data_IF_265470445516
#
_entry.id   IF_265470445516
#
_cell.length_a   1.000
_cell.length_b   1.000
_cell.length_c   1.000
_cell.angle_alpha   90.00
_cell.angle_beta   90.00
_cell.angle_gamma   90.00
#
_symmetry.space_group_name_H-M   'P 1'
#
loop_
_entity.id
_entity.type
_entity.pdbx_description
1 polymer ?
#
# COMPACT_ATOMS: atom_id res chain seq x y z
N UNK A 1 -27.99 -44.70 33.33
CA UNK A 1 -28.47 -43.88 32.42
C UNK A 1 -27.63 -43.83 31.18
N UNK A 2 -28.72 -44.25 29.99
CA UNK A 2 -28.86 -44.75 28.86
C UNK A 2 -27.56 -45.29 27.57
N UNK A 3 -26.98 -45.74 27.35
CA UNK A 3 -26.48 -46.39 26.09
C UNK A 3 -27.09 -47.41 25.62
N UNK A 4 -27.27 -47.17 24.53
CA UNK A 4 -28.52 -48.14 23.68
C UNK A 4 -27.06 -48.13 22.46
N UNK A 5 -27.21 -49.75 22.86
CA UNK A 5 -26.04 -49.92 21.19
C UNK A 5 -26.86 -50.88 20.05
N UNK A 6 -26.62 -51.07 19.04
CA UNK A 6 -26.50 -51.98 18.06
C UNK A 6 -27.58 -51.48 16.99
N UNK A 7 -27.01 -51.85 15.45
CA UNK A 7 -27.35 -53.07 14.21
C UNK A 7 -27.56 -52.11 12.67
N UNK A 8 -26.31 -52.93 12.41
CA UNK A 8 -26.59 -53.66 11.13
C UNK A 8 -27.35 -53.00 9.76
N UNK A 9 -25.98 -53.01 8.87
CA UNK A 9 -26.21 -54.03 7.84
C UNK A 9 -27.40 -53.39 6.49
N UNK A 10 -27.20 -53.58 4.96
CA UNK A 10 -26.46 -54.57 4.21
C UNK A 10 -26.52 -54.25 2.55
N UNK A 11 -25.85 -54.02 1.82
CA UNK A 11 -25.19 -54.22 0.51
C UNK A 11 -26.93 -54.08 -0.34
N UNK A 12 -26.81 -52.96 -1.71
CA UNK A 12 -27.70 -53.72 -2.91
C UNK A 12 -26.58 -53.08 -4.08
N UNK A 13 -26.61 -54.67 -4.72
CA UNK A 13 -25.96 -54.35 -5.23
C UNK A 13 -26.03 -54.22 -6.76
N UNK A 14 -25.82 -53.63 -7.99
CA UNK A 14 -25.69 -54.12 -9.50
C UNK A 14 -27.49 -53.55 -10.22
N UNK A 15 -27.43 -53.39 -11.57
CA UNK A 15 -27.83 -52.94 -12.97
C UNK A 15 -27.43 -51.59 -13.67
N UNK A 16 -26.24 -51.47 -14.31
CA UNK A 16 -26.48 -51.83 -16.20
C UNK A 16 -27.76 -51.35 -16.95
N UNK A 17 -28.34 -50.44 -17.86
CA UNK A 17 -27.58 -50.04 -18.97
C UNK A 17 -28.13 -49.42 -19.90
N UNK A 18 -27.13 -48.86 -20.44
CA UNK A 18 -27.96 -48.08 -21.81
C UNK A 18 -28.48 -47.07 -22.44
N UNK A 19 -27.98 -46.07 -22.91
CA UNK A 19 -27.65 -44.67 -24.24
C UNK A 19 -28.84 -44.30 -24.50
N UNK A 20 -28.68 -42.52 -24.33
CA UNK A 20 -28.64 -41.95 -25.57
C UNK A 20 -28.47 -40.46 -25.49
N UNK A 21 -27.57 -39.89 -26.78
CA UNK A 21 -27.97 -38.35 -26.91
C UNK A 21 -28.57 -37.87 -26.69
N UNK A 22 -28.56 -36.22 -25.96
CA UNK A 22 -28.76 -35.23 -26.57
C UNK A 22 -27.60 -34.60 -26.15
N UNK A 23 -26.83 -33.51 -27.01
CA UNK A 23 -25.80 -32.57 -27.09
C UNK A 23 -26.37 -31.44 -26.92
N UNK A 24 -26.61 -30.68 -26.16
CA UNK A 24 -27.09 -29.34 -26.26
C UNK A 24 -25.63 -28.61 -25.90
N UNK A 25 -25.16 -28.27 -26.36
CA UNK A 25 -23.38 -27.14 -25.59
C UNK A 25 -24.37 -25.74 -25.06
N UNK A 26 -24.19 -25.59 -23.92
CA UNK A 26 -23.86 -24.21 -23.77
C UNK A 26 -23.28 -23.77 -23.74
N UNK A 27 -23.24 -23.34 -24.62
CA UNK A 27 -22.58 -21.70 -25.02
C UNK A 27 -22.90 -20.12 -24.43
N UNK A 28 -21.77 -20.41 -23.39
CA UNK A 28 -22.36 -18.95 -22.53
C UNK A 28 -20.85 -18.34 -23.40
N UNK A 29 -21.84 -17.56 -24.33
CA UNK A 29 -21.04 -16.02 -24.91
C UNK A 29 -20.80 -15.41 -23.41
N UNK A 30 -19.50 -15.00 -22.99
CA UNK A 30 -19.52 -13.76 -22.05
C UNK A 30 -20.28 -12.71 -23.62
N UNK A 31 -20.71 -11.40 -22.70
CA UNK A 31 -21.11 -10.50 -23.53
C UNK A 31 -20.34 -9.51 -23.47
N UNK A 32 -20.05 -8.43 -24.75
CA UNK A 32 -19.50 -7.47 -24.87
C UNK A 32 -19.80 -6.01 -24.13
N UNK A 33 -20.08 -6.26 -22.79
CA UNK A 33 -19.72 -4.42 -21.69
C UNK A 33 -20.11 -4.74 -20.20
N UNK A 34 -18.36 -5.66 -20.39
CA UNK A 34 -17.40 -4.84 -18.99
C UNK A 34 -16.60 -4.03 -19.34
N UNK A 35 -16.95 -2.91 -19.10
CA UNK A 35 -16.28 -1.73 -19.17
C UNK A 35 -14.62 -2.10 -18.03
N UNK A 36 -13.58 -1.77 -18.93
CA UNK A 36 -12.68 -2.20 -18.65
C UNK A 36 -12.16 -1.76 -17.91
N UNK A 37 -12.29 -2.24 -16.31
CA UNK A 37 -11.60 -1.63 -14.83
C UNK A 37 -9.86 -2.23 -15.61
N UNK A 38 -9.41 -1.49 -15.89
CA UNK A 38 -8.11 -1.82 -15.98
C UNK A 38 -7.62 -2.88 -15.25
N UNK A 39 -7.27 -3.70 -15.17
CA UNK A 39 -6.53 -4.45 -14.28
C UNK A 39 -5.23 -3.84 -13.95
N UNK A 40 -5.68 -3.48 -12.16
CA UNK A 40 -4.23 -3.31 -11.63
C UNK A 40 -2.77 -3.82 -11.98
N UNK A 41 -1.86 -3.10 -12.26
CA UNK A 41 -0.74 -3.54 -12.04
C UNK A 41 -0.12 -4.96 -11.11
N UNK A 42 0.13 -5.87 -11.05
CA UNK A 42 0.74 -6.79 -10.49
C UNK A 42 1.98 -6.23 -9.36
N UNK A 43 1.93 -6.72 -7.82
CA UNK A 43 2.97 -6.18 -6.90
C UNK A 43 4.41 -6.34 -7.55
N UNK A 44 4.03 -7.66 -8.05
CA UNK A 44 5.48 -8.32 -8.76
C UNK A 44 5.85 -7.81 -9.47
N UNK A 45 5.33 -7.03 -10.56
CA UNK A 45 6.00 -6.08 -11.96
C UNK A 45 7.12 -4.92 -11.07
N UNK A 46 6.83 -4.52 -9.77
CA UNK A 46 7.65 -3.31 -9.57
C UNK A 46 9.23 -3.97 -8.87
N UNK A 47 10.10 -2.87 -9.20
CA UNK A 47 11.25 -3.09 -8.90
C UNK A 47 11.24 -2.72 -7.61
N UNK A 48 11.41 -3.80 -6.33
CA UNK A 48 11.42 -3.28 -5.21
C UNK A 48 13.30 -3.02 -5.11
N UNK A 49 13.55 -2.33 -3.99
CA UNK A 49 14.45 -2.31 -3.40
C UNK A 49 15.42 -3.13 -2.52
N UNK A 50 15.91 -4.27 -2.88
CA UNK A 50 16.71 -5.46 -1.49
C UNK A 50 16.66 -4.78 -0.20
N UNK A 51 15.84 -5.34 0.37
CA UNK A 51 16.15 -5.07 2.03
C UNK A 51 16.02 -5.68 2.74
N UNK A 52 17.60 -6.11 3.42
CA UNK A 52 17.68 -6.95 4.56
C UNK A 52 16.50 -7.28 5.61
N UNK A 53 16.85 -8.18 5.92
CA UNK A 53 16.33 -9.10 7.27
C UNK A 53 16.48 -8.08 8.52
N UNK A 54 15.99 -7.88 9.53
CA UNK A 54 15.49 -7.59 10.50
C UNK A 54 16.67 -8.59 11.15
N UNK A 55 17.63 -7.52 11.83
CA UNK A 55 18.92 -8.31 13.30
C UNK A 55 17.98 -8.65 14.14
N UNK A 56 18.25 -10.16 14.53
CA UNK A 56 17.41 -10.61 16.10
C UNK A 56 17.81 -9.82 17.36
N UNK A 57 18.85 -8.94 16.99
CA UNK A 57 19.55 -8.07 18.29
C UNK A 57 19.83 -7.37 17.63
N UNK A 58 18.63 -5.94 18.03
CA UNK A 58 19.43 -4.65 17.48
C UNK A 58 19.84 -3.67 18.90
N UNK A 59 20.93 -3.41 17.80
CA UNK A 59 22.26 -2.59 18.93
C UNK A 59 21.02 -1.32 20.03
N UNK A 60 21.43 -1.58 21.54
CA UNK A 60 20.54 -1.04 21.97
C UNK A 60 20.96 0.93 22.17
N UNK A 61 22.18 1.18 21.55
CA UNK A 61 22.37 2.45 20.90
C UNK A 61 21.60 2.91 19.92
N UNK A 62 21.48 2.42 18.64
CA UNK A 62 20.68 2.63 17.47
C UNK A 62 19.34 2.54 18.18
N UNK A 63 18.67 2.26 18.63
CA UNK A 63 16.92 1.56 18.92
C UNK A 63 16.45 3.23 18.34
N UNK A 64 16.83 4.46 18.55
CA UNK A 64 16.75 6.04 18.31
C UNK A 64 17.00 6.48 16.76
N UNK A 65 17.71 5.30 16.03
CA UNK A 65 18.21 6.11 14.67
C UNK A 65 16.84 5.57 14.09
N UNK A 66 17.04 6.64 12.70
CA UNK A 66 16.09 6.38 11.46
C UNK A 66 16.30 4.61 11.00
N UNK A 67 15.50 3.75 11.25
CA UNK A 67 15.35 2.90 10.41
C UNK A 67 14.87 2.40 9.15
N UNK A 68 15.51 1.61 8.40
CA UNK A 68 15.19 2.01 7.37
C UNK A 68 14.07 1.44 6.96
N UNK A 69 13.49 1.06 5.64
CA UNK A 69 12.04 1.07 5.46
C UNK A 69 11.99 -0.69 4.91
N UNK A 70 11.12 -1.53 5.82
CA UNK A 70 11.11 -2.79 5.76
C UNK A 70 10.07 -3.03 4.51
N UNK A 71 10.47 -4.62 3.88
CA UNK A 71 9.59 -4.99 2.42
C UNK A 71 8.27 -4.91 3.05
N UNK A 72 7.87 -5.21 4.28
CA UNK A 72 5.94 -5.09 4.23
C UNK A 72 5.45 -3.78 4.26
N UNK A 73 6.61 -2.77 4.29
CA UNK A 73 6.08 -1.32 4.84
C UNK A 73 6.02 -1.13 3.42
N UNK A 74 7.07 -1.16 2.39
CA UNK A 74 6.54 -1.22 1.27
C UNK A 74 5.13 -1.45 0.25
N UNK A 75 4.88 -2.93 0.86
CA UNK A 75 3.64 -3.33 0.05
C UNK A 75 2.36 -2.97 1.27
N UNK A 76 2.75 -2.17 2.29
CA UNK A 76 1.40 -1.43 2.34
C UNK A 76 1.82 0.21 2.13
N UNK A 77 2.06 0.71 1.58
CA UNK A 77 2.54 2.00 1.14
C UNK A 77 1.52 1.72 0.02
N UNK A 78 2.18 0.76 -1.45
CA UNK A 78 1.85 0.14 -2.42
C UNK A 78 0.36 -0.41 -2.51
N UNK A 79 -0.15 -1.06 -1.40
CA UNK A 79 -1.33 -1.52 -1.09
C UNK A 79 -2.57 -0.45 -0.75
N UNK A 80 -2.70 0.64 -0.47
CA UNK A 80 -2.88 1.17 0.72
C UNK A 80 -3.89 2.38 -0.21
N UNK A 81 -5.05 1.97 -0.19
CA UNK A 81 -6.40 2.74 -0.90
C UNK A 81 -6.42 4.60 -1.07
N UNK A 82 -5.88 5.15 0.57
CA UNK A 82 -6.04 6.30 0.57
C UNK A 82 -4.98 6.89 0.31
N UNK A 83 -3.83 6.68 0.13
CA UNK A 83 -2.52 6.55 -1.17
C UNK A 83 -3.26 7.30 -2.16
N UNK A 84 -3.76 6.06 -3.05
CA UNK A 84 -4.04 6.07 -3.92
C UNK A 84 -5.34 7.30 -4.79
N UNK A 85 -6.09 7.62 -3.56
CA UNK A 85 -6.93 8.72 -3.56
C UNK A 85 -6.61 9.72 -3.27
N UNK A 86 -5.19 9.98 -2.31
CA UNK A 86 -4.83 11.31 -2.86
C UNK A 86 -3.41 11.91 -3.82
N UNK A 87 -2.99 11.09 -4.69
CA UNK A 87 -2.10 10.55 -5.78
C UNK A 87 -3.62 11.24 -6.95
N UNK A 88 -4.92 10.44 -6.82
CA UNK A 88 -5.69 11.47 -7.60
C UNK A 88 -6.30 12.65 -7.61
N UNK A 89 -6.94 12.75 -6.48
CA UNK A 89 -7.48 14.15 -5.83
C UNK A 89 -6.04 14.99 -6.47
N UNK A 90 -4.49 15.26 -5.86
CA UNK A 90 -3.80 16.43 -6.32
C UNK A 90 -2.94 15.81 -7.50
N UNK A 91 -3.66 16.48 -8.50
CA UNK A 91 -2.87 16.42 -10.31
C UNK A 91 -1.56 16.37 -10.48
N UNK A 92 -1.01 17.49 -9.44
CA UNK A 92 0.32 18.06 -9.50
C UNK A 92 1.42 17.21 -8.56
N UNK A 93 1.21 16.61 -7.88
CA UNK A 93 1.47 15.45 -6.71
C UNK A 93 2.57 14.36 -7.45
N UNK A 94 2.00 13.90 -8.63
CA UNK A 94 2.98 12.54 -8.83
C UNK A 94 4.27 13.58 -9.57
N UNK A 95 4.14 14.56 -10.63
CA UNK A 95 4.59 15.17 -11.21
C UNK A 95 6.12 15.55 -10.54
N UNK A 96 5.42 16.52 -9.04
CA UNK A 96 6.13 16.52 -8.42
C UNK A 96 7.35 15.90 -7.37
N UNK A 97 6.70 14.43 -6.93
CA UNK A 97 6.99 13.09 -6.49
C UNK A 97 8.53 12.66 -7.83
N UNK A 98 7.99 12.73 -8.78
CA UNK A 98 8.86 12.26 -10.14
C UNK A 98 10.05 13.36 -10.08
N UNK A 99 9.60 14.34 -9.87
CA UNK A 99 10.60 15.79 -10.06
C UNK A 99 11.99 15.38 -8.69
N UNK A 100 11.71 15.19 -7.92
CA UNK A 100 12.16 14.81 -6.46
C UNK A 100 12.84 13.89 -6.89
N UNK A 101 12.30 12.52 -7.38
CA UNK A 101 13.01 10.99 -7.41
C UNK A 101 14.05 11.41 -8.65
N UNK A 102 14.25 12.07 -9.54
CA UNK A 102 15.41 12.16 -10.28
C UNK A 102 16.15 13.13 -9.75
N UNK A 103 16.45 13.32 -8.60
CA UNK A 103 17.36 14.23 -7.98
C UNK A 103 18.07 13.10 -6.80
N UNK A 104 19.45 12.95 -6.46
CA UNK A 104 20.36 12.27 -5.75
C UNK A 104 21.14 13.33 -4.59
N UNK A 105 21.61 12.72 -3.42
CA UNK A 105 22.28 13.44 -3.00
C UNK A 105 22.06 14.79 -1.88
N UNK A 106 22.23 15.43 -1.94
CA UNK A 106 21.80 16.84 -0.83
C UNK A 106 21.12 17.89 -1.77
N UNK A 107 21.01 17.71 -3.04
CA UNK A 107 19.97 18.27 -4.25
C UNK A 107 18.15 17.48 -3.81
N UNK A 108 18.34 16.48 -3.81
CA UNK A 108 17.17 16.00 -2.86
C UNK A 108 16.62 16.39 -1.65
N UNK A 109 17.68 16.19 -0.56
CA UNK A 109 17.00 16.93 0.77
C UNK A 109 16.50 18.06 0.82
N UNK A 110 17.30 18.66 -0.07
CA UNK A 110 16.85 20.15 -0.23
C UNK A 110 15.43 20.57 -1.20
N UNK A 111 15.03 20.17 -1.99
CA UNK A 111 13.86 19.48 -2.96
C UNK A 111 13.09 19.22 -1.92
N UNK A 112 12.77 17.86 -1.14
CA UNK A 112 12.17 17.61 -0.29
C UNK A 112 11.85 18.72 1.29
N UNK A 113 12.93 19.12 1.51
CA UNK A 113 12.74 20.33 2.54
C UNK A 113 11.87 21.26 2.03
N UNK A 114 11.80 21.99 0.79
CA UNK A 114 11.57 23.02 -0.22
C UNK A 114 10.27 22.59 0.00
N UNK A 115 9.58 21.39 -0.52
CA UNK A 115 8.46 20.72 -0.74
C UNK A 115 7.27 20.77 0.34
N UNK A 116 8.07 20.31 1.77
CA UNK A 116 7.26 20.13 2.92
C UNK A 116 6.90 21.61 3.84
N UNK A 117 8.04 22.17 3.38
CA UNK A 117 7.55 23.93 3.77
C UNK A 117 8.62 23.47 5.00
N UNK A 118 9.98 23.07 5.23
CA UNK A 118 10.63 22.82 6.64
C UNK A 118 11.80 23.58 6.19
N UNK A 119 11.94 24.04 5.02
CA UNK A 119 13.35 25.07 4.64
C UNK A 119 13.55 26.39 6.12
N UNK A 120 13.75 26.20 7.17
CA UNK A 120 13.87 27.94 8.05
C UNK A 120 13.71 29.01 6.94
N UNK A 121 12.36 30.16 7.14
CA UNK A 121 13.13 31.40 6.55
C UNK A 121 14.63 32.04 6.59
N UNK A 122 15.18 32.07 5.21
CA UNK A 122 16.11 33.04 5.61
C UNK A 122 15.87 33.93 5.52
N UNK A 123 17.14 34.67 6.65
CA UNK A 123 16.94 35.58 7.18
C UNK A 123 16.78 37.28 6.32
N UNK A 124 16.20 37.12 5.56
CA UNK A 124 15.65 37.66 4.57
C UNK A 124 13.93 38.16 5.07
N UNK A 125 13.51 37.08 4.94
CA UNK A 125 12.03 36.84 4.71
C UNK A 125 11.14 36.84 5.81
N UNK A 126 11.99 37.38 7.08
CA UNK A 126 10.83 37.73 8.72
C UNK A 126 9.62 37.98 8.28
N UNK A 127 8.86 38.90 7.35
CA UNK A 127 7.66 39.29 7.32
C UNK A 127 6.79 38.78 6.31
N UNK A 128 7.19 37.73 5.93
CA UNK A 128 5.80 36.72 4.81
C UNK A 128 5.20 35.42 5.78
N UNK A 129 4.61 35.96 6.35
CA UNK A 129 3.49 34.49 6.90
C UNK A 129 2.59 34.08 5.53
N UNK A 130 4.17 33.05 5.01
CA UNK A 130 3.36 32.52 3.40
C UNK A 130 2.91 31.77 4.04
N UNK A 131 1.55 31.54 3.74
CA UNK A 131 0.66 30.54 4.11
C UNK A 131 1.17 29.15 3.36
N UNK A 132 0.99 27.94 3.66
CA UNK A 132 1.51 26.97 2.88
C UNK A 132 1.28 26.47 1.10
N UNK A 133 2.18 26.25 0.52
CA UNK A 133 1.45 27.00 -1.08
C UNK A 133 0.57 25.47 -0.88
N UNK A 134 -0.79 25.18 -2.09
CA UNK A 134 -1.29 23.88 -1.77
C UNK A 134 -0.62 22.36 -2.30
N UNK A 135 0.37 23.02 -3.16
CA UNK A 135 1.64 21.37 -2.97
C UNK A 135 2.15 21.04 -1.75
N UNK A 136 2.33 22.17 -0.86
CA UNK A 136 3.40 21.35 0.58
C UNK A 136 1.82 21.37 0.89
N UNK A 137 0.70 21.26 1.15
CA UNK A 137 -0.16 20.59 2.24
C UNK A 137 -0.23 19.45 1.41
N UNK A 138 -0.34 19.37 0.26
CA UNK A 138 -0.61 17.83 -1.01
C UNK A 138 0.01 17.25 -0.21
N UNK A 139 1.62 17.49 -0.25
CA UNK A 139 2.38 16.59 0.30
C UNK A 139 2.71 16.26 2.03
N UNK A 140 1.99 16.88 3.00
CA UNK A 140 1.75 17.06 3.97
C UNK A 140 0.50 15.38 4.28
N UNK A 141 -0.20 16.05 3.57
CA UNK A 141 -1.07 14.97 3.70
C UNK A 141 -0.84 13.70 3.25
N UNK A 142 -0.08 13.80 1.95
CA UNK A 142 0.25 12.31 1.65
C UNK A 142 1.40 11.41 2.68
N UNK A 143 2.24 12.66 3.13
CA UNK A 143 3.09 11.84 4.03
C UNK A 143 2.26 11.55 5.32
N UNK A 144 1.44 12.22 6.01
CA UNK A 144 0.32 11.71 6.79
C UNK A 144 0.15 10.36 6.83
N UNK A 145 -0.48 10.03 5.45
CA UNK A 145 -0.84 8.58 4.95
C UNK A 145 -0.68 7.90 4.90
N UNK A 146 1.39 8.19 4.38
CA UNK A 146 1.98 7.15 4.45
C UNK A 146 2.47 6.63 5.84
N UNK A 147 2.80 7.81 6.46
CA UNK A 147 2.92 7.25 7.80
C UNK A 147 1.81 5.97 8.64
N UNK A 148 0.70 6.87 8.29
CA UNK A 148 -0.43 5.61 9.01
C UNK A 148 -0.29 4.40 7.99
N UNK A 149 -0.04 4.23 7.33
CA UNK A 149 0.40 2.69 6.14
C UNK A 149 1.45 1.90 6.78
N UNK A 150 2.44 3.24 6.96
CA UNK A 150 3.68 2.16 7.83
C UNK A 150 3.79 2.11 9.21
N UNK A 151 3.15 2.58 10.00
CA UNK A 151 2.83 2.38 11.51
C UNK A 151 1.83 1.22 11.60
N UNK A 152 1.05 0.76 10.85
CA UNK A 152 -0.03 0.49 11.06
C UNK A 152 -1.18 -0.15 11.99
N UNK A 153 -0.88 1.32 12.37
CA UNK A 153 -2.20 1.40 13.77
C UNK A 153 -1.70 1.48 15.15
N UNK A 154 -0.27 0.96 15.15
CA UNK A 154 0.54 1.17 16.45
C UNK A 154 0.84 2.75 17.04
N UNK A 155 0.24 2.92 17.45
CA UNK A 155 -0.06 4.49 18.37
C UNK A 155 1.17 5.03 19.31
N UNK A 156 1.82 4.11 19.72
CA UNK A 156 2.96 4.05 20.69
C UNK A 156 4.14 4.24 20.00
N UNK A 157 4.23 3.85 18.90
CA UNK A 157 5.42 4.48 17.44
C UNK A 157 5.76 6.16 17.67
N UNK A 158 6.70 6.34 17.56
CA UNK A 158 7.23 7.64 16.97
C UNK A 158 6.73 8.09 15.73
N UNK A 159 6.23 9.10 15.62
CA UNK A 159 5.27 9.73 14.81
C UNK A 159 5.91 11.09 14.31
N UNK A 160 5.67 11.12 13.02
CA UNK A 160 5.57 12.76 12.23
C UNK A 160 4.76 14.14 13.32
N UNK A 161 5.56 14.53 13.60
CA UNK A 161 4.40 15.83 14.42
C UNK A 161 5.26 17.60 13.11
N UNK A 162 4.16 17.71 12.65
CA UNK A 162 4.25 19.00 11.73
C UNK A 162 4.28 20.31 12.83
N UNK A 163 3.98 20.48 14.10
CA UNK A 163 3.51 21.65 14.73
C UNK A 163 2.16 21.98 14.23
N UNK A 164 1.65 22.83 15.10
CA UNK A 164 0.26 23.31 14.88
C UNK A 164 0.88 25.00 14.29
#
# INVERSE_FOLDING_TARGET
MIETACANAESIEQTETRARDVQVGLSSQPGPDSGTRESLRPLTSLKWPYVPEELAYPDPLKRDDPKDLQLRQYEAIATSPKIREILSKHENLPALLTSVDKLRGIEREQALHKALGVTPPDIDGWRKSTEPSEDVLALRELAEVVEAAIRGGDESALGLDWGE
#
